data_IF_561496687301
#
_entry.id   IF_561496687301
#
_cell.length_a   1.000
_cell.length_b   1.000
_cell.length_c   1.000
_cell.angle_alpha   90.00
_cell.angle_beta   90.00
_cell.angle_gamma   90.00
#
_symmetry.space_group_name_H-M   'P 1'
#
loop_
_entity.id
_entity.type
_entity.pdbx_description
1 polymer ?
#
# COMPACT_ATOMS: atom_id res chain seq x y z
N UNK A 1 -15.38 5.02 1.45
CA UNK A 1 -14.34 5.60 -0.12
C UNK A 1 -15.05 6.58 -1.18
N UNK A 2 -14.95 7.49 -1.53
CA UNK A 2 -15.56 7.67 -2.91
C UNK A 2 -15.67 7.02 -3.52
N UNK A 3 -17.04 6.41 -4.61
CA UNK A 3 -16.41 5.34 -5.89
C UNK A 3 -15.17 6.18 -6.78
N UNK A 4 -14.37 5.01 -6.93
CA UNK A 4 -13.31 5.08 -7.48
C UNK A 4 -13.43 5.43 -9.21
N UNK A 5 -12.99 6.63 -9.43
CA UNK A 5 -12.74 7.25 -10.82
C UNK A 5 -11.15 7.85 -11.51
N UNK A 6 -10.47 6.88 -12.17
CA UNK A 6 -9.27 7.03 -12.27
C UNK A 6 -9.05 8.39 -13.25
N UNK A 7 -10.35 8.75 -14.04
CA UNK A 7 -9.64 9.98 -14.73
C UNK A 7 -10.02 11.60 -13.84
N UNK A 8 -10.70 10.72 -12.73
CA UNK A 8 -10.92 12.41 -11.52
C UNK A 8 -9.81 12.50 -10.90
N UNK A 9 -9.23 13.61 -10.90
CA UNK A 9 -7.70 13.88 -10.06
C UNK A 9 -7.98 14.28 -8.26
N UNK A 10 -9.46 14.59 -8.21
CA UNK A 10 -9.98 14.60 -7.00
C UNK A 10 -10.52 13.21 -6.01
N UNK A 11 -11.01 12.21 -7.26
CA UNK A 11 -11.19 11.20 -6.65
C UNK A 11 -9.68 10.14 -6.05
N UNK A 12 -8.91 10.36 -7.59
CA UNK A 12 -7.75 9.94 -7.07
C UNK A 12 -7.04 10.92 -5.42
N UNK A 13 -6.90 11.57 -5.08
CA UNK A 13 -6.34 12.55 -4.64
C UNK A 13 -7.22 12.30 -3.06
N UNK A 14 -8.15 11.78 -2.96
CA UNK A 14 -8.96 11.34 -2.04
C UNK A 14 -8.93 9.83 -1.58
N UNK A 15 -8.38 9.28 -2.55
CA UNK A 15 -8.10 7.73 -1.65
C UNK A 15 -6.82 7.66 -2.04
N UNK A 16 -5.73 8.25 -2.23
CA UNK A 16 -4.34 8.64 -1.89
C UNK A 16 -4.40 8.64 -0.60
N UNK A 17 -5.31 10.11 0.09
CA UNK A 17 -5.54 10.47 1.94
C UNK A 17 -6.15 9.62 2.21
N UNK A 18 -7.12 8.64 1.96
CA UNK A 18 -7.57 8.36 2.97
C UNK A 18 -6.76 6.91 3.48
N UNK A 19 -6.04 6.02 1.95
CA UNK A 19 -5.13 4.85 2.34
C UNK A 19 -3.94 5.43 2.74
N UNK A 20 -3.40 6.76 2.80
CA UNK A 20 -2.24 7.01 3.62
C UNK A 20 -2.46 6.99 5.26
N UNK A 21 -3.39 7.14 5.23
CA UNK A 21 -3.73 7.43 6.76
C UNK A 21 -4.18 6.08 7.51
N UNK A 22 -5.31 5.73 6.42
CA UNK A 22 -5.19 3.77 6.70
C UNK A 22 -4.23 3.15 7.25
N UNK A 23 -3.02 3.34 6.08
CA UNK A 23 -1.42 2.68 6.58
C UNK A 23 -0.96 3.25 7.58
N UNK A 24 -1.02 4.72 8.08
CA UNK A 24 -0.35 5.18 9.26
C UNK A 24 -0.82 4.61 10.32
N UNK A 25 -1.86 3.98 10.59
CA UNK A 25 -2.72 3.80 11.47
C UNK A 25 -2.04 2.21 11.62
N UNK A 26 -0.99 1.66 10.57
CA UNK A 26 -0.68 0.28 10.58
C UNK A 26 0.45 -0.01 12.06
N UNK A 27 0.76 -1.66 12.30
CA UNK A 27 1.87 -1.39 13.04
C UNK A 27 2.52 -3.03 12.95
N UNK A 28 3.35 -3.73 13.61
CA UNK A 28 4.13 -4.68 13.45
C UNK A 28 4.50 -5.09 11.84
N UNK A 29 4.07 -5.89 11.65
CA UNK A 29 4.13 -6.53 10.31
C UNK A 29 2.94 -6.61 9.47
N UNK A 30 3.14 -6.29 8.11
CA UNK A 30 2.29 -5.59 7.12
C UNK A 30 2.02 -6.67 6.23
N UNK A 31 0.97 -7.26 5.63
CA UNK A 31 0.82 -7.88 4.65
C UNK A 31 -0.38 -7.29 3.30
N UNK A 32 0.42 -6.92 2.45
CA UNK A 32 -0.24 -6.54 1.28
C UNK A 32 -0.27 -7.78 0.18
N UNK A 33 -1.85 -7.79 -0.56
CA UNK A 33 -2.05 -8.91 -1.72
C UNK A 33 -1.97 -8.20 -3.00
N UNK A 34 -1.20 -8.05 -3.67
CA UNK A 34 -0.33 -7.43 -4.97
C UNK A 34 -0.51 -8.48 -6.22
N UNK A 35 -0.99 -8.21 -7.22
CA UNK A 35 -0.89 -8.74 -8.63
C UNK A 35 0.37 -8.26 -9.60
N UNK A 36 0.70 -9.18 -10.14
CA UNK A 36 1.82 -9.11 -10.68
C UNK A 36 1.56 -7.62 -11.85
N UNK A 37 0.91 -7.66 -12.44
CA UNK A 37 0.46 -6.15 -13.26
C UNK A 37 -0.38 -5.25 -12.48
N UNK A 38 1.04 -4.02 -12.04
CA UNK A 38 0.39 -2.79 -11.25
C UNK A 38 -0.14 -1.51 -12.85
N UNK A 39 -1.21 -1.07 -12.71
CA UNK A 39 -1.17 -0.11 -13.19
C UNK A 39 -0.14 1.42 -12.98
N UNK A 40 0.31 1.48 -13.74
CA UNK A 40 1.22 2.92 -13.54
C UNK A 40 0.49 4.15 -13.11
N UNK A 41 0.86 4.75 -11.78
CA UNK A 41 0.43 5.90 -10.90
C UNK A 41 -0.98 4.72 -10.10
N UNK A 42 -0.79 3.75 -9.74
CA UNK A 42 -1.91 2.97 -8.53
C UNK A 42 -1.54 3.61 -7.25
N UNK A 43 -2.08 3.65 -6.54
CA UNK A 43 -2.81 4.27 -4.98
C UNK A 43 -1.49 3.43 -4.13
N UNK A 44 -1.23 2.14 -4.38
CA UNK A 44 0.05 1.33 -3.58
C UNK A 44 1.14 1.91 -3.72
N UNK A 45 1.80 2.21 -4.66
CA UNK A 45 2.97 2.35 -4.83
C UNK A 45 3.37 4.03 -4.68
N UNK A 46 1.89 4.97 -4.74
CA UNK A 46 1.55 6.44 -4.91
C UNK A 46 1.44 6.94 -3.50
N UNK A 47 1.01 6.22 -2.29
CA UNK A 47 0.09 6.67 -1.14
C UNK A 47 1.08 5.80 -0.38
N UNK A 48 0.28 4.53 -0.25
CA UNK A 48 0.47 3.55 0.75
C UNK A 48 1.66 2.95 1.35
N UNK A 49 2.72 2.54 0.40
CA UNK A 49 3.76 2.00 0.68
C UNK A 49 4.64 3.32 1.00
N UNK A 50 4.80 4.45 0.67
CA UNK A 50 5.78 5.11 1.27
C UNK A 50 4.82 5.47 2.68
N UNK A 51 3.77 5.52 3.08
CA UNK A 51 3.04 5.64 4.25
C UNK A 51 3.50 4.87 5.17
N UNK A 52 3.60 3.20 4.95
CA UNK A 52 3.96 2.36 5.28
C UNK A 52 5.50 1.85 5.73
N UNK A 53 6.31 2.53 4.72
CA UNK A 53 7.56 2.63 4.86
C UNK A 53 8.25 4.07 5.92
N UNK A 54 7.26 5.03 5.67
CA UNK A 54 7.30 5.86 7.34
C UNK A 54 7.06 5.74 8.07
N UNK A 55 6.05 5.17 8.43
CA UNK A 55 5.17 4.41 9.35
C UNK A 55 6.34 3.55 10.42
N UNK A 56 7.06 4.72 11.38
CA UNK A 56 7.65 3.67 12.43
C UNK A 56 7.57 2.84 13.34
N UNK A 57 6.20 2.05 13.82
CA UNK A 57 5.01 1.30 14.20
C UNK A 57 5.56 0.31 12.95
N UNK A 58 5.58 -0.33 12.14
CA UNK A 58 5.78 -0.78 10.67
C UNK A 58 7.12 -1.37 10.87
N UNK A 59 7.32 -2.95 11.40
CA UNK A 59 8.61 -3.30 11.28
C UNK A 59 8.66 -4.35 10.07
N UNK A 60 7.62 -4.53 9.35
CA UNK A 60 8.10 -5.60 8.47
C UNK A 60 6.63 -5.21 7.04
N UNK A 61 6.68 -5.51 5.93
CA UNK A 61 5.84 -5.37 4.75
C UNK A 61 6.51 -6.17 4.14
N UNK A 62 5.82 -7.48 4.00
CA UNK A 62 5.40 -9.06 3.06
C UNK A 62 4.01 -8.27 1.81
N UNK A 63 4.63 -8.49 1.05
CA UNK A 63 3.79 -8.99 -0.44
C UNK A 63 3.45 -10.37 -0.81
N UNK A 64 2.28 -10.81 -1.18
CA UNK A 64 1.64 -11.83 -1.70
C UNK A 64 1.21 -11.54 -3.19
N UNK A 65 1.53 -12.71 -3.97
CA UNK A 65 1.35 -12.68 -5.25
C UNK A 65 -0.31 -13.61 -5.31
N UNK A 66 -1.51 -12.87 -5.11
CA UNK A 66 -2.77 -13.85 -5.59
C UNK A 66 -2.50 -14.52 -6.77
N UNK A 67 -2.14 -14.59 -7.66
CA UNK A 67 -1.78 -16.19 -8.57
C UNK A 67 -1.18 -16.98 -7.98
N UNK A 68 -0.70 -16.78 -6.91
CA UNK A 68 0.94 -18.05 -6.93
C UNK A 68 0.52 -18.43 -5.47
N UNK A 69 0.28 -17.50 -4.34
CA UNK A 69 0.15 -17.27 -3.08
C UNK A 69 1.67 -16.76 -2.67
N UNK A 70 2.79 -16.80 -3.44
CA UNK A 70 3.93 -16.55 -3.07
C UNK A 70 3.97 -15.59 -2.46
N UNK A 71 4.94 -15.27 -0.84
CA UNK A 71 5.09 -13.95 -0.41
C UNK A 71 6.24 -13.71 -0.05
N UNK A 72 6.64 -12.42 -0.80
CA UNK A 72 7.69 -12.00 -0.80
C UNK A 72 8.10 -10.50 0.38
N UNK A 73 9.17 -10.50 1.24
CA UNK A 73 9.27 -9.63 2.28
C UNK A 73 10.04 -8.57 1.15
N UNK A 74 9.36 -7.35 1.30
CA UNK A 74 9.99 -5.89 0.24
C UNK A 74 10.41 -4.96 1.23
N UNK A 75 10.18 -5.41 2.19
CA UNK A 75 10.47 -4.12 3.75
C UNK A 75 10.96 -4.69 4.89
N UNK A 76 11.99 -4.10 5.74
CA UNK A 76 12.30 -5.24 7.45
C UNK A 76 13.16 -3.71 7.58
N UNK A 77 12.34 -3.14 8.83
CA UNK A 77 12.55 -2.10 9.34
C UNK A 77 14.18 -2.78 10.45
N UNK A 78 15.31 -2.70 10.13
CA UNK A 78 16.47 -3.08 10.99
C UNK A 78 16.19 -2.92 12.69
N UNK A 79 16.52 -3.77 13.63
CA UNK A 79 16.60 -4.07 14.43
C UNK A 79 17.45 -2.69 15.20
#
# INVERSE_FOLDING_TARGET
MPTWDASNPAVVRAWQNISAQYAAGASGSVRAVIGSNLRPGNVWETAELPALMNNPKVTQITTIDPATGASKVIFTRGK
#
